data_IF_068463740994
#
_entry.id   IF_068463740994
#
_cell.length_a   1.000
_cell.length_b   1.000
_cell.length_c   1.000
_cell.angle_alpha   90.00
_cell.angle_beta   90.00
_cell.angle_gamma   90.00
#
_symmetry.space_group_name_H-M   'P 1'
#
loop_
_entity.id
_entity.type
_entity.pdbx_description
1 polymer ?
#
# COMPACT_ATOMS: atom_id res chain seq x y z
N UNK A 1 5.66 -0.95 -20.60
CA UNK A 1 6.83 -1.20 -19.89
C UNK A 1 5.96 -2.50 -18.34
N UNK A 2 6.51 -3.75 -18.25
CA UNK A 2 5.93 -4.21 -17.47
C UNK A 2 6.35 -3.59 -15.98
N UNK A 3 5.02 -4.14 -14.98
CA UNK A 3 6.06 -4.03 -13.38
C UNK A 3 6.62 -4.43 -12.76
N UNK A 4 7.97 -3.63 -11.80
CA UNK A 4 8.76 -4.76 -11.04
C UNK A 4 8.06 -5.89 -10.21
N UNK A 5 8.52 -6.69 -11.03
CA UNK A 5 8.77 -8.43 -10.51
C UNK A 5 8.75 -8.82 -9.13
N UNK A 6 9.01 -7.86 -8.26
CA UNK A 6 9.22 -8.30 -6.96
C UNK A 6 8.51 -6.99 -5.49
N UNK A 7 8.44 -7.36 -4.23
CA UNK A 7 8.32 -6.71 -3.60
C UNK A 7 9.56 -5.69 -3.43
N UNK A 8 9.59 -4.53 -2.81
CA UNK A 8 10.25 -3.13 -2.82
C UNK A 8 10.69 -3.00 -1.07
N UNK A 9 9.80 -3.47 -0.30
CA UNK A 9 9.86 -2.50 0.74
C UNK A 9 11.03 -3.27 2.19
N UNK A 10 11.94 -4.18 1.36
CA UNK A 10 12.76 -4.79 1.86
C UNK A 10 13.61 -3.59 1.98
N UNK A 11 13.68 -2.85 1.13
CA UNK A 11 14.72 -0.92 1.16
C UNK A 11 14.29 -0.47 2.04
N UNK A 12 13.26 -0.24 2.36
CA UNK A 12 12.69 0.98 3.41
C UNK A 12 13.09 1.12 4.76
N UNK A 13 13.04 2.07 5.21
CA UNK A 13 13.33 1.91 6.91
C UNK A 13 12.61 1.85 7.61
N UNK A 14 11.61 1.98 7.55
CA UNK A 14 10.38 1.67 8.59
C UNK A 14 10.32 0.44 8.76
N UNK A 15 10.11 0.13 10.09
CA UNK A 15 10.01 -1.34 10.40
C UNK A 15 8.69 -2.07 10.19
N UNK A 16 7.76 -1.55 10.23
CA UNK A 16 6.18 -2.17 9.62
C UNK A 16 6.48 -1.89 8.24
N UNK A 17 7.05 -1.19 7.48
CA UNK A 17 7.13 -1.45 5.85
C UNK A 17 8.01 -2.99 5.61
N UNK A 18 9.16 -3.06 6.70
CA UNK A 18 9.94 -4.27 6.23
C UNK A 18 9.07 -5.07 6.75
N UNK A 19 8.42 -5.09 7.80
CA UNK A 19 7.50 -6.44 7.92
C UNK A 19 6.87 -6.96 6.97
N UNK A 20 6.37 -6.55 5.90
CA UNK A 20 5.56 -6.26 4.24
C UNK A 20 6.74 -6.89 3.42
N UNK A 21 7.96 -7.24 3.59
CA UNK A 21 8.69 -7.65 2.95
C UNK A 21 8.60 -8.78 2.05
N UNK A 22 8.40 -9.81 2.78
CA UNK A 22 8.01 -11.02 2.24
C UNK A 22 6.86 -11.20 1.34
N UNK A 23 5.57 -10.65 1.58
CA UNK A 23 4.20 -10.27 0.72
C UNK A 23 4.33 -10.91 -0.78
N UNK A 24 3.69 -11.68 -1.27
CA UNK A 24 3.85 -11.71 -2.48
C UNK A 24 3.62 -9.86 -3.71
N UNK A 25 2.13 -9.37 -2.65
CA UNK A 25 2.13 -8.47 -3.51
C UNK A 25 3.72 -7.17 -4.03
N UNK A 26 3.79 -6.98 -4.59
CA UNK A 26 4.64 -6.43 -5.43
C UNK A 26 4.65 -4.66 -5.00
N UNK A 27 4.56 -4.38 -3.44
CA UNK A 27 4.83 -3.08 -2.89
C UNK A 27 5.57 -2.41 -3.25
N UNK A 28 5.28 -1.15 -3.02
CA UNK A 28 6.28 0.11 -3.07
C UNK A 28 6.42 1.19 -1.82
N UNK A 29 6.92 1.53 -1.41
CA UNK A 29 7.12 2.92 -0.42
C UNK A 29 6.51 3.82 -1.10
N UNK A 30 5.78 4.77 -0.62
CA UNK A 30 5.49 5.88 -1.02
C UNK A 30 6.52 7.29 -1.78
N UNK A 31 6.86 7.04 -2.97
CA UNK A 31 8.17 7.82 -3.69
C UNK A 31 7.45 8.62 -4.69
N UNK A 32 7.98 9.44 -5.41
CA UNK A 32 7.50 10.28 -6.33
C UNK A 32 7.72 9.17 -7.69
N UNK A 33 8.77 8.63 -7.49
CA UNK A 33 9.19 7.18 -8.74
C UNK A 33 7.69 6.11 -8.90
N UNK A 34 7.42 5.67 -7.69
CA UNK A 34 5.88 4.70 -7.33
C UNK A 34 4.97 5.33 -8.14
N UNK A 35 4.64 6.92 -8.07
CA UNK A 35 3.78 7.96 -8.57
C UNK A 35 4.21 7.88 -10.12
N UNK A 36 4.96 8.18 -10.35
CA UNK A 36 5.29 8.34 -11.68
C UNK A 36 4.92 7.31 -12.36
N UNK A 37 5.59 5.53 -11.91
CA UNK A 37 5.36 4.47 -12.55
C UNK A 37 3.84 4.17 -13.07
N UNK A 38 2.41 4.24 -11.99
CA UNK A 38 1.69 4.92 -11.87
C UNK A 38 1.46 5.12 -13.22
N UNK A 39 1.76 6.24 -13.20
CA UNK A 39 1.34 7.37 -14.82
C UNK A 39 1.73 6.71 -15.77
N UNK A 40 2.92 6.63 -15.91
CA UNK A 40 3.26 6.02 -16.90
C UNK A 40 3.12 5.02 -17.71
N UNK A 41 2.36 3.82 -16.67
CA UNK A 41 1.27 2.56 -17.16
C UNK A 41 0.01 2.90 -17.16
N UNK A 42 -0.20 3.58 -16.75
CA UNK A 42 -1.81 4.32 -16.91
C UNK A 42 -2.51 3.23 -16.07
N UNK A 43 -1.99 2.81 -15.08
CA UNK A 43 -2.24 2.04 -14.01
C UNK A 43 -2.58 2.51 -12.66
N UNK A 44 -4.39 2.21 -11.98
CA UNK A 44 -4.64 3.19 -10.85
C UNK A 44 -3.63 2.46 -9.95
N UNK A 45 -3.20 3.42 -8.42
CA UNK A 45 -2.86 2.80 -7.64
C UNK A 45 -3.20 2.56 -6.49
N UNK A 46 -3.47 1.33 -5.53
CA UNK A 46 -4.08 0.35 -5.00
C UNK A 46 -3.21 1.22 -3.26
N UNK A 47 -3.50 2.08 -2.70
CA UNK A 47 -2.71 2.81 -1.66
C UNK A 47 -3.35 2.22 0.07
N UNK A 48 -1.83 1.40 0.71
CA UNK A 48 -2.05 0.95 1.90
C UNK A 48 -1.63 1.32 2.94
N UNK A 49 -2.46 2.39 3.60
CA UNK A 49 -1.77 3.27 4.63
C UNK A 49 -2.26 2.07 6.20
N UNK A 50 -1.11 1.74 7.03
CA UNK A 50 -0.93 1.76 8.66
C UNK A 50 0.04 2.24 9.20
N UNK A 51 0.30 1.26 10.31
CA UNK A 51 1.33 0.88 11.23
C UNK A 51 1.31 -0.10 12.30
N UNK A 52 2.32 -0.31 12.58
CA UNK A 52 2.80 -1.08 13.69
C UNK A 52 1.92 -2.31 14.65
N UNK A 53 1.31 -0.95 14.96
CA UNK A 53 0.60 -1.31 16.90
C UNK A 53 -0.88 -1.48 15.80
N UNK A 54 -1.42 -1.64 14.62
CA UNK A 54 -2.64 -1.88 14.34
C UNK A 54 -3.11 -3.17 13.88
N UNK A 55 -4.15 -3.72 14.68
CA UNK A 55 -4.45 -5.20 14.63
C UNK A 55 -5.12 -5.69 13.56
N UNK A 56 -6.20 -4.71 12.30
CA UNK A 56 -6.47 -4.79 11.77
C UNK A 56 -6.04 -4.98 10.27
N UNK A 57 -4.64 -4.48 10.34
CA UNK A 57 -3.57 -4.20 9.34
C UNK A 57 -2.91 -5.75 9.26
N UNK A 58 -2.95 -6.42 10.42
CA UNK A 58 -2.10 -7.89 10.43
C UNK A 58 -3.09 -8.99 10.38
N UNK A 59 -4.29 -8.52 10.32
CA UNK A 59 -5.66 -9.60 9.14
C UNK A 59 -5.58 -9.22 7.92
N UNK A 60 -6.08 -8.11 7.23
CA UNK A 60 -5.60 -7.75 6.33
C UNK A 60 -4.82 -8.44 5.31
N UNK A 61 -3.07 -8.27 6.09
CA UNK A 61 -1.98 -8.65 5.61
C UNK A 61 -2.34 -10.34 5.57
N UNK A 62 -2.69 -11.25 6.73
CA UNK A 62 -2.78 -12.41 6.20
C UNK A 62 -3.49 -12.76 5.21
N UNK A 63 -5.30 -12.19 5.95
CA UNK A 63 -5.96 -13.12 4.85
C UNK A 63 -6.31 -12.58 2.95
N UNK A 64 -5.07 -11.59 2.79
CA UNK A 64 -5.98 -10.63 1.41
C UNK A 64 -3.93 -10.91 1.14
N UNK A 65 -2.79 -10.62 1.56
CA UNK A 65 -2.00 -9.72 1.06
C UNK A 65 -0.80 -10.73 0.91
N UNK A 66 -1.03 -11.84 1.84
CA UNK A 66 -0.15 -12.79 1.91
C UNK A 66 -0.70 -14.31 0.82
N UNK A 67 -1.93 -13.87 0.02
CA UNK A 67 -2.27 -14.79 -0.48
C UNK A 67 -1.90 -14.60 -2.08
N UNK A 68 -1.43 -15.43 -2.67
CA UNK A 68 -0.55 -15.32 -4.04
C UNK A 68 -1.81 -15.42 -4.99
N UNK A 69 -3.07 -15.83 -5.05
CA UNK A 69 -3.80 -15.22 -5.71
C UNK A 69 -4.19 -13.96 -5.90
N UNK A 70 -4.60 -13.69 -4.86
CA UNK A 70 -5.30 -12.68 -4.60
C UNK A 70 -3.98 -11.55 -4.62
N UNK A 71 -2.77 -12.01 -4.17
CA UNK A 71 -1.08 -10.92 -5.07
C UNK A 71 -1.22 -11.24 -6.52
N UNK A 72 -1.52 -11.67 -7.08
CA UNK A 72 -1.14 -11.89 -8.47
C UNK A 72 -2.35 -11.07 -9.44
N UNK A 73 -3.49 -10.70 -8.93
CA UNK A 73 -4.76 -9.81 -9.16
C UNK A 73 -4.40 -8.49 -9.22
N UNK A 74 -4.19 -8.08 -7.61
CA UNK A 74 -3.23 -6.83 -7.07
C UNK A 74 -2.01 -6.50 -8.12
N UNK A 75 -0.76 -7.58 -8.65
CA UNK A 75 0.06 -7.00 -9.17
C UNK A 75 -0.69 -7.12 -10.52
N UNK A 76 -1.37 -7.67 -11.07
CA UNK A 76 -1.88 -7.25 -12.53
C UNK A 76 -2.40 -5.61 -12.65
N UNK A 77 -3.26 -5.60 -11.82
CA UNK A 77 -4.42 -4.26 -12.12
C UNK A 77 -3.96 -3.18 -11.73
N UNK A 78 -3.34 -2.98 -10.36
CA UNK A 78 -2.77 -2.14 -9.85
C UNK A 78 -1.17 -1.93 -9.65
N UNK A 79 -0.54 -0.47 -9.72
CA UNK A 79 0.60 0.19 -8.29
C UNK A 79 0.41 0.26 -6.94
N UNK A 80 0.87 -0.93 -6.78
CA UNK A 80 0.90 -1.48 -5.26
C UNK A 80 2.08 -0.48 -4.03
N UNK A 81 1.01 0.53 -3.44
CA UNK A 81 1.92 1.50 -2.65
C UNK A 81 1.50 1.34 -1.22
N UNK A 82 2.63 1.17 -0.23
CA UNK A 82 2.36 0.62 1.42
C UNK A 82 2.62 1.91 1.55
N UNK A 83 2.22 2.56 3.14
CA UNK A 83 2.23 3.79 3.36
C UNK A 83 2.75 3.38 5.31
N UNK A 84 3.87 3.80 5.72
CA UNK A 84 3.75 3.98 7.13
C UNK A 84 3.01 5.22 7.73
N UNK A 85 2.14 5.34 8.44
CA UNK A 85 1.54 6.07 9.24
C UNK A 85 2.36 7.09 10.19
N UNK A 86 3.34 6.40 10.97
CA UNK A 86 4.11 7.13 11.72
C UNK A 86 5.32 7.56 11.28
N UNK A 87 5.68 7.41 9.65
CA UNK A 87 6.45 7.85 8.64
C UNK A 87 6.01 9.17 8.31
N UNK A 88 4.68 9.18 7.35
CA UNK A 88 4.20 9.93 6.85
C UNK A 88 2.79 10.45 7.34
N UNK A 89 2.50 10.85 8.68
CA UNK A 89 1.38 11.51 8.91
C UNK A 89 0.81 12.47 7.87
N UNK A 90 1.21 13.12 7.22
CA UNK A 90 0.66 14.43 6.51
C UNK A 90 0.47 13.41 4.85
N UNK A 91 0.74 11.93 4.44
CA UNK A 91 -0.26 11.16 3.34
C UNK A 91 -1.61 10.85 4.35
N UNK A 92 -1.06 10.28 5.61
CA UNK A 92 -2.39 9.79 6.08
C UNK A 92 -3.54 10.83 6.41
N UNK A 93 -3.06 11.63 6.49
CA UNK A 93 -4.36 13.15 6.85
C UNK A 93 -4.92 13.15 5.33
N UNK A 94 -4.19 13.35 4.23
CA UNK A 94 -5.03 14.11 3.24
C UNK A 94 -6.14 12.54 2.45
N UNK A 95 -5.41 11.13 2.87
CA UNK A 95 -6.44 10.16 2.50
C UNK A 95 -7.70 10.15 3.43
N UNK A 96 -7.81 9.91 4.62
CA UNK A 96 -8.61 10.07 5.66
C UNK A 96 -9.40 11.19 5.66
N UNK A 97 -9.14 12.27 5.06
CA UNK A 97 -10.06 13.48 5.09
C UNK A 97 -10.74 13.51 3.17
N UNK A 98 -10.33 12.93 2.48
CA UNK A 98 -10.84 12.39 1.18
C UNK A 98 -11.66 11.49 1.07
N UNK A 99 -11.59 10.55 2.14
CA UNK A 99 -12.54 9.07 2.97
C UNK A 99 -13.71 9.83 3.70
N UNK A 100 -13.31 10.97 4.41
CA UNK A 100 -14.41 11.65 5.12
C UNK A 100 -15.56 12.72 3.98
N UNK A 101 -14.68 12.75 3.33
CA UNK A 101 -15.15 14.04 2.16
C UNK A 101 -16.13 13.21 1.23
N UNK A 102 -16.01 11.71 1.32
CA UNK A 102 -16.53 10.53 0.20
C UNK A 102 -18.02 10.36 1.68
N UNK A 103 -18.30 10.78 1.88
CA UNK A 103 -19.04 10.64 3.55
C UNK A 103 -19.06 8.82 3.88
N UNK A 104 -18.01 8.49 3.76
CA UNK A 104 -17.19 6.60 4.32
C UNK A 104 -16.79 7.35 5.69
N UNK A 105 -16.88 5.92 6.62
CA UNK A 105 -16.53 5.73 8.06
C UNK A 105 -14.87 5.69 7.48
N UNK A 106 -13.65 6.41 8.56
CA UNK A 106 -12.62 6.11 8.78
C UNK A 106 -11.98 5.00 9.86
N UNK A 107 -10.77 4.43 9.33
CA UNK A 107 -10.02 3.49 9.72
C UNK A 107 -8.96 3.13 9.51
N UNK A 108 -8.53 2.00 10.14
CA UNK A 108 -7.06 1.63 9.63
C UNK A 108 -7.12 0.18 9.28
N UNK A 109 -6.66 -0.16 8.32
CA UNK A 109 -5.42 -0.23 7.73
C UNK A 109 -6.66 1.06 6.04
N UNK A 110 -6.16 1.71 5.89
CA UNK A 110 -6.66 2.96 5.22
C UNK A 110 -6.62 2.09 3.39
N UNK A 111 -7.53 1.70 2.72
CA UNK A 111 -7.41 1.05 1.39
C UNK A 111 -8.12 1.90 0.48
N UNK A 112 -7.65 2.45 -0.64
CA UNK A 112 -7.98 3.41 -1.65
C UNK A 112 -7.14 2.98 -3.01
N UNK A 113 -8.16 3.29 -4.31
CA UNK A 113 -8.08 3.36 -5.42
C UNK A 113 -7.81 4.33 -6.24
#
# INVERSE_FOLDING_TARGET
MTLPARNLLAEEASPYLRQHSDNPVHWRGWSPAALAEARELGRPILLSIGYAACHWCHVMAHESFENDAVAAVMNRLYVNIKVDREERPDIDQIYMAALHAMGEQGGWPLTMF
#
